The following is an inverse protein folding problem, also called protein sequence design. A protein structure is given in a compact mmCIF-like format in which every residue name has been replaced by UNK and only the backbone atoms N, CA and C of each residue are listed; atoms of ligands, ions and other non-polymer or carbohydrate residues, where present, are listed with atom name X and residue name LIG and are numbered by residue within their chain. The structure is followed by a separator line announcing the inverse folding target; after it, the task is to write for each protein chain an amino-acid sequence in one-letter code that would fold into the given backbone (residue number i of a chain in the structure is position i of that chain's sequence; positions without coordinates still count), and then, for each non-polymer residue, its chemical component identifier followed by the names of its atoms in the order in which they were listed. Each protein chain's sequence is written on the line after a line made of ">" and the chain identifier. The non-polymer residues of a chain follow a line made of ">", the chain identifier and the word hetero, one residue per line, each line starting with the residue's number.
data_IF_803736186782
#
_entry.id   IF_803736186782
#
_cell.length_a   1.000
_cell.length_b   1.000
_cell.length_c   1.000
_cell.angle_alpha   90.00
_cell.angle_beta   90.00
_cell.angle_gamma   90.00
#
_symmetry.space_group_name_H-M   'P 1'
#
loop_
_entity.id
_entity.type
_entity.pdbx_description
1 polymer ?
#
# COMPACT_ATOMS: atom_id res chain seq x y z
N UNK A 1 1.59 -16.19 -7.95
CA UNK A 1 1.77 -15.03 -6.96
C UNK A 1 0.70 -13.30 -7.53
N UNK A 2 0.23 -13.27 -8.44
CA UNK A 2 -0.18 -12.39 -9.00
C UNK A 2 -2.04 -12.05 -8.92
N UNK A 3 -2.03 -13.31 -8.63
CA UNK A 3 -3.70 -14.28 -8.03
C UNK A 3 -3.85 -13.08 -6.52
N UNK A 4 -3.15 -12.95 -5.90
CA UNK A 4 -3.36 -12.85 -4.42
C UNK A 4 -2.91 -11.05 -4.20
N UNK A 5 -2.11 -10.47 -5.56
CA UNK A 5 -1.66 -8.98 -5.69
C UNK A 5 -3.63 -8.75 -5.83
N UNK A 6 -4.01 -9.29 -6.66
CA UNK A 6 -5.77 -8.89 -7.48
C UNK A 6 -6.38 -8.89 -5.73
N UNK A 7 -6.38 -10.24 -5.02
CA UNK A 7 -7.01 -10.10 -4.18
C UNK A 7 -7.06 -8.99 -3.37
N UNK A 8 -5.80 -8.40 -3.26
CA UNK A 8 -5.27 -7.37 -2.03
C UNK A 8 -5.89 -5.70 -2.84
N UNK A 9 -5.67 -5.64 -3.84
CA UNK A 9 -6.35 -4.36 -4.94
C UNK A 9 -8.02 -4.50 -4.64
N UNK A 10 -8.19 -5.91 -4.45
CA UNK A 10 -10.01 -5.74 -4.68
C UNK A 10 -10.77 -5.22 -3.09
N UNK A 11 -9.54 -5.67 -2.48
CA UNK A 11 -9.90 -5.43 -1.24
C UNK A 11 -9.70 -4.41 -0.57
N UNK A 12 -8.94 -3.82 -1.01
CA UNK A 12 -8.74 -1.99 -1.17
C UNK A 12 -9.83 -1.46 -1.63
N UNK A 13 -10.48 -1.53 -3.16
CA UNK A 13 -11.14 -1.07 -3.10
C UNK A 13 -12.44 -0.74 -3.27
N UNK A 14 -12.45 -1.70 -1.83
CA UNK A 14 -13.80 -1.60 -0.82
C UNK A 14 -14.00 -1.07 0.42
N UNK A 15 -12.75 -0.64 1.14
CA UNK A 15 -12.95 -0.28 2.20
C UNK A 15 -12.79 1.34 1.97
N UNK A 16 -13.70 2.01 2.82
CA UNK A 16 -13.85 3.37 3.11
C UNK A 16 -12.49 4.29 3.31
N UNK A 17 -11.50 3.37 4.54
CA UNK A 17 -9.98 4.17 5.04
C UNK A 17 -9.32 2.72 4.48
N UNK A 18 -8.42 3.77 4.10
CA UNK A 18 -6.78 2.17 4.69
C UNK A 18 -5.78 3.26 4.91
N UNK A 19 -5.33 1.95 5.92
CA UNK A 19 -4.48 2.36 6.31
C UNK A 19 -2.46 1.89 6.38
N UNK A 20 -1.82 2.59 6.09
CA UNK A 20 -0.82 2.49 5.54
C UNK A 20 0.37 2.79 6.80
N UNK A 21 1.63 2.01 6.85
CA UNK A 21 2.94 2.37 6.99
C UNK A 21 3.91 2.30 6.35
N UNK A 22 4.84 3.45 6.45
CA UNK A 22 5.95 3.34 5.01
C UNK A 22 7.05 3.30 5.49
N UNK A 23 8.15 2.06 5.71
CA UNK A 23 9.09 1.89 6.22
C UNK A 23 10.81 1.85 5.35
N UNK A 24 11.75 2.17 5.58
CA UNK A 24 12.81 2.38 4.76
C UNK A 24 12.73 2.63 3.15
N UNK A 25 11.49 3.48 3.24
CA UNK A 25 11.54 4.11 1.92
C UNK A 25 10.88 2.90 0.50
N UNK A 26 10.90 1.69 1.03
CA UNK A 26 10.33 0.35 -0.07
C UNK A 26 9.96 -0.50 1.21
N UNK A 27 9.17 -0.22 2.26
CA UNK A 27 8.40 -1.42 2.62
C UNK A 27 6.85 -0.55 2.77
N UNK A 28 5.67 -1.39 1.96
CA UNK A 28 4.28 -0.51 3.21
C UNK A 28 3.41 -1.61 3.69
N UNK A 29 3.08 -0.79 4.98
CA UNK A 29 2.67 -2.16 5.91
C UNK A 29 0.86 -1.74 5.68
N UNK A 30 0.01 -2.82 4.79
CA UNK A 30 -1.35 -2.64 4.82
C UNK A 30 -2.61 -3.57 5.56
N UNK A 31 -2.83 -2.85 5.69
CA UNK A 31 -3.94 -3.44 7.03
C UNK A 31 -5.09 -4.44 6.16
N UNK A 32 -4.92 -5.68 6.05
CA UNK A 32 -5.82 -6.47 5.13
C UNK A 32 -6.85 -7.63 5.62
N UNK A 33 -8.04 -7.52 6.04
CA UNK A 33 -9.20 -7.89 7.17
C UNK A 33 -8.68 -7.75 8.30
N UNK A 34 -8.29 -8.08 9.15
CA UNK A 34 -7.64 -8.22 10.44
C UNK A 34 -6.14 -8.61 10.99
N UNK A 35 -5.21 -8.26 9.66
CA UNK A 35 -3.70 -8.73 9.51
C UNK A 35 -3.13 -7.60 9.30
N UNK A 36 -2.33 -7.30 9.02
CA UNK A 36 -1.00 -6.62 8.47
C UNK A 36 -0.38 -7.33 7.37
N UNK A 37 0.25 -6.62 6.02
CA UNK A 37 0.22 -7.49 4.98
C UNK A 37 1.26 -6.10 4.45
N UNK A 38 2.95 -7.06 4.58
CA UNK A 38 3.84 -6.16 4.28
C UNK A 38 4.34 -6.29 3.00
N UNK A 39 4.25 -5.12 2.18
CA UNK A 39 5.00 -5.61 0.81
C UNK A 39 5.92 -4.54 0.16
N UNK A 40 6.77 -4.94 -0.14
CA UNK A 40 7.91 -3.71 -0.72
C UNK A 40 6.97 -3.73 -2.31
N UNK A 41 7.60 -2.03 -2.19
CA UNK A 41 7.18 -1.05 -3.65
C UNK A 41 7.94 -0.87 -3.96
N UNK A 42 7.88 -0.80 -5.43
CA UNK A 42 9.20 -0.07 -6.27
C UNK A 42 8.39 0.58 -7.36
N UNK A 43 8.73 1.40 -8.51
CA UNK A 43 8.35 1.91 -9.43
C UNK A 43 6.92 2.73 -9.50
N UNK A 44 5.96 3.04 -10.27
CA UNK A 44 4.91 4.28 -10.16
C UNK A 44 4.43 4.01 -8.73
N UNK A 45 4.48 3.42 -7.91
CA UNK A 45 3.88 2.80 -6.23
C UNK A 45 4.35 3.50 -5.51
N UNK A 46 6.35 3.59 -5.42
CA UNK A 46 7.27 3.30 -4.79
C UNK A 46 7.24 5.36 -4.67
N UNK A 47 7.06 5.77 -6.18
CA UNK A 47 7.23 7.42 -6.83
C UNK A 47 6.44 8.13 -5.85
N UNK A 48 5.36 7.92 -6.20
CA UNK A 48 4.05 8.21 -5.05
C UNK A 48 4.60 8.53 -3.90
N UNK A 49 4.80 7.49 -3.40
CA UNK A 49 5.08 7.45 -1.83
C UNK A 49 6.47 8.08 -1.30
N UNK A 50 7.16 8.16 -2.22
CA UNK A 50 8.51 9.10 -2.04
C UNK A 50 8.04 10.87 -2.55
N UNK A 51 7.30 10.89 -2.80
CA UNK A 51 6.91 12.27 -3.23
C UNK A 51 6.24 13.31 -1.65
N UNK A 52 5.87 12.14 -1.38
CA UNK A 52 5.15 12.89 0.23
C UNK A 52 6.72 13.01 1.57
N UNK A 53 6.72 14.11 1.80
CA UNK A 53 7.63 14.60 2.78
C UNK A 53 8.55 13.30 3.71
N UNK A 54 9.33 12.57 3.12
CA UNK A 54 9.00 11.22 3.50
C UNK A 54 9.77 11.03 5.30
N UNK A 55 10.04 11.72 5.86
CA UNK A 55 10.16 12.31 7.27
C UNK A 55 8.66 12.48 7.93
N UNK A 56 7.87 12.93 7.21
CA UNK A 56 6.47 13.58 7.46
C UNK A 56 5.60 12.07 8.53
N UNK A 57 5.88 10.73 7.49
CA UNK A 57 5.09 9.69 7.87
C UNK A 57 5.87 8.52 7.40
N UNK A 58 7.14 8.58 7.60
CA UNK A 58 8.27 7.21 7.90
C UNK A 58 7.79 6.40 9.17
N UNK A 59 7.90 5.37 9.13
CA UNK A 59 7.62 4.57 10.63
C UNK A 59 5.98 5.41 11.20
N UNK A 60 5.32 5.67 10.96
CA UNK A 60 4.05 6.22 11.26
C UNK A 60 2.97 5.41 10.05
N UNK A 61 1.50 5.02 11.30
CA UNK A 61 0.57 4.59 10.39
C UNK A 61 -0.27 6.19 10.05
N UNK A 62 -0.31 6.21 8.86
CA UNK A 62 -1.32 7.45 7.90
C UNK A 62 -2.61 6.27 7.65
N UNK A 63 -3.38 7.06 7.87
CA UNK A 63 -5.47 6.48 7.28
C UNK A 63 -5.46 7.19 6.14
N UNK A 64 -5.66 7.13 4.86
CA UNK A 64 -6.75 7.82 3.73
C UNK A 64 -7.84 7.27 4.08
N UNK A 65 -8.95 8.36 3.99
CA UNK A 65 -10.05 8.16 3.53
C UNK A 65 -10.74 8.54 2.23
N UNK A 66 -11.88 8.18 2.22
CA UNK A 66 -12.95 9.10 0.75
C UNK A 66 -11.84 9.26 0.04
N UNK A 67 -11.58 9.88 -1.02
CA UNK A 67 -11.37 10.48 -2.14
C UNK A 67 -9.76 9.61 -1.95
N UNK A 68 -9.36 10.07 -1.56
CA UNK A 68 -7.37 9.71 -1.08
C UNK A 68 -7.65 8.19 -0.57
N UNK A 69 -8.64 7.57 0.02
CA UNK A 69 -8.52 6.00 -0.16
C UNK A 69 -9.08 5.20 -1.50
N UNK A 70 -9.61 5.69 -2.39
CA UNK A 70 -10.14 5.64 -3.93
C UNK A 70 -8.63 5.26 -4.66
N UNK A 71 -8.20 7.09 -4.65
CA UNK A 71 -6.81 6.98 -5.16
C UNK A 71 -5.57 5.83 -4.64
N UNK A 72 -5.68 5.79 -3.69
CA UNK A 72 -4.61 4.48 -3.00
C UNK A 72 -4.97 3.50 -3.99
N UNK A 73 -6.08 2.87 -3.58
CA UNK A 73 -6.79 1.82 -4.38
C UNK A 73 -6.45 1.33 -5.72
N UNK A 74 -6.69 2.44 -6.39
CA UNK A 74 -6.42 3.07 -7.84
C UNK A 74 -4.99 2.31 -8.65
N UNK A 75 -4.02 3.25 -7.26
CA UNK A 75 -2.05 3.33 -7.93
C UNK A 75 -1.69 1.91 -7.78
N UNK A 76 -2.72 0.87 -6.43
CA UNK A 76 -1.99 -0.48 -6.70
C UNK A 76 -2.58 -1.23 -7.63
N UNK A 77 -4.15 -1.10 -8.32
CA UNK A 77 -4.30 -1.72 -9.27
C UNK A 77 -3.88 -1.46 -11.00
N UNK A 78 -3.42 -0.31 -10.68
CA UNK A 78 -2.63 0.42 -12.19
C UNK A 78 -1.46 -0.02 -12.37
N UNK A 79 -0.31 -0.58 -11.00
CA UNK A 79 0.71 -0.47 -11.01
C UNK A 79 0.80 -1.82 -10.05
N UNK A 80 0.16 -3.14 -10.36
CA UNK A 80 -0.24 -4.29 -9.84
C UNK A 80 1.32 -5.06 -10.15
N UNK A 81 1.93 -4.87 -10.92
CA UNK A 81 3.84 -5.54 -10.70
C UNK A 81 4.86 -4.54 -10.08
N UNK A 82 4.20 -3.62 -9.48
CA UNK A 82 5.20 -2.53 -8.53
C UNK A 82 5.13 -2.63 -7.48
N UNK A 83 4.83 -3.97 -6.79
CA UNK A 83 4.84 -4.41 -5.34
C UNK A 83 4.65 -5.81 -5.59
N UNK A 84 5.62 -6.55 -3.81
CA UNK A 84 5.58 -7.53 -3.97
C UNK A 84 5.58 -7.92 -2.51
N UNK A 85 4.81 -9.38 -2.14
CA UNK A 85 4.63 -9.58 -1.03
C UNK A 85 5.77 -10.09 -0.27
N UNK A 86 6.00 -9.69 1.09
CA UNK A 86 6.99 -9.88 1.92
C UNK A 86 6.43 -10.61 2.72
N UNK A 87 6.35 -12.00 2.45
CA UNK A 87 6.16 -13.35 3.71
C UNK A 87 6.98 -13.39 4.28
N UNK A 88 6.69 -13.25 5.91
CA UNK A 88 8.16 -14.24 6.63
C UNK A 88 7.80 -15.65 6.60
N UNK A 89 9.08 -15.94 6.16
CA UNK A 89 9.13 -17.58 6.07
C UNK A 89 9.02 -18.11 7.60
#
# INVERSE_FOLDING_TARGET
>A
MLWIKHKIVRYLQKQESIYLTYQLKYFLSIKYKNKYLTVRVDGKIKDYFDGFETDFWLDKEVCFRGHHATFVAKLFDENINDFELCQKS
#
